data_IF_161429243564
#
_entry.id   IF_161429243564
#
_cell.length_a   1.000
_cell.length_b   1.000
_cell.length_c   1.000
_cell.angle_alpha   90.00
_cell.angle_beta   90.00
_cell.angle_gamma   90.00
#
_symmetry.space_group_name_H-M   'P 1'
#
loop_
_entity.id
_entity.type
_entity.pdbx_description
1 polymer ?
#
# COMPACT_ATOMS: atom_id res chain seq x y z
N UNK A 1 -12.90 -3.39 14.62
CA UNK A 1 -11.58 -3.82 14.48
C UNK A 1 -11.71 -2.88 13.22
N UNK A 2 -10.38 -1.86 13.35
CA UNK A 2 -9.73 -1.10 12.56
C UNK A 2 -8.93 -1.79 11.13
N UNK A 3 -9.24 -2.28 10.27
CA UNK A 3 -8.55 -3.14 9.41
C UNK A 3 -7.19 -2.25 8.90
N UNK A 4 -7.37 -1.15 8.75
CA UNK A 4 -6.59 -0.16 8.31
C UNK A 4 -5.10 0.17 9.39
N UNK A 5 -5.82 -0.30 10.72
CA UNK A 5 -4.30 -0.18 11.47
C UNK A 5 -3.71 -1.13 11.25
N UNK A 6 -4.24 -2.24 10.92
CA UNK A 6 -3.08 -3.83 11.43
C UNK A 6 -2.84 -3.83 9.69
N UNK A 7 -3.16 -3.21 8.96
CA UNK A 7 -2.39 -3.04 7.61
C UNK A 7 -1.14 -2.05 8.00
N UNK A 8 -1.58 -1.48 8.39
CA UNK A 8 -0.25 0.08 8.95
C UNK A 8 0.94 -0.81 9.35
N UNK A 9 0.42 -1.58 10.67
CA UNK A 9 1.63 -2.05 11.43
C UNK A 9 1.88 -3.12 10.62
N UNK A 10 1.22 -3.98 9.30
CA UNK A 10 1.78 -5.27 8.78
C UNK A 10 3.17 -4.08 8.10
N UNK A 11 2.96 -3.19 7.50
CA UNK A 11 3.77 -2.23 6.71
C UNK A 11 4.67 -1.35 7.31
N UNK A 12 4.90 -1.33 9.07
CA UNK A 12 5.63 -1.05 9.61
C UNK A 12 6.59 -2.55 9.94
N UNK A 13 6.42 -3.28 10.05
CA UNK A 13 6.87 -4.18 10.25
C UNK A 13 7.65 -4.77 9.22
N UNK A 14 7.82 -4.56 7.79
CA UNK A 14 8.28 -4.91 6.31
C UNK A 14 9.23 -3.96 6.41
N UNK A 15 8.53 -2.67 6.52
CA UNK A 15 9.09 -1.67 5.77
C UNK A 15 9.97 -0.51 6.61
N UNK A 16 9.70 -0.49 7.83
CA UNK A 16 10.44 0.02 8.82
C UNK A 16 9.34 1.19 9.10
N UNK A 17 10.10 2.47 9.39
CA UNK A 17 9.37 3.32 10.10
C UNK A 17 8.85 4.26 8.85
N UNK A 18 9.43 4.10 7.82
CA UNK A 18 8.88 5.33 7.27
C UNK A 18 7.81 4.78 5.96
N UNK A 19 6.58 4.72 7.02
CA UNK A 19 5.23 4.38 6.14
C UNK A 19 3.91 5.45 6.66
N UNK A 20 3.42 5.53 5.45
CA UNK A 20 2.53 7.07 5.40
C UNK A 20 1.59 6.69 4.31
N UNK A 21 -0.02 7.33 5.45
CA UNK A 21 -0.95 7.01 4.96
C UNK A 21 -1.95 8.43 4.36
N UNK A 22 -2.82 7.74 3.12
CA UNK A 22 -2.86 8.93 2.52
C UNK A 22 -2.22 10.51 2.73
N UNK A 23 -0.80 10.86 2.41
CA UNK A 23 0.14 11.85 2.61
C UNK A 23 -0.07 12.71 1.46
N UNK A 24 -0.11 14.16 1.70
CA UNK A 24 -0.32 15.25 0.91
C UNK A 24 0.71 15.20 0.18
N UNK A 25 0.96 15.73 -1.65
CA UNK A 25 1.39 15.43 -2.24
C UNK A 25 3.15 16.08 -2.27
N UNK A 26 3.28 17.55 -1.48
CA UNK A 26 3.80 18.11 -1.50
C UNK A 26 4.37 17.87 0.02
N UNK A 27 4.19 16.88 1.06
CA UNK A 27 4.28 16.28 2.15
C UNK A 27 6.34 15.58 2.04
N UNK A 28 7.64 15.85 2.16
CA UNK A 28 8.83 15.55 1.99
C UNK A 28 8.88 14.11 3.04
N UNK A 29 9.00 13.04 2.10
CA UNK A 29 9.13 11.97 2.83
C UNK A 29 10.51 11.52 3.29
N UNK A 30 11.19 10.45 4.07
CA UNK A 30 12.46 9.66 3.99
C UNK A 30 12.28 8.50 3.11
N UNK A 31 13.49 8.61 2.41
CA UNK A 31 13.32 7.61 1.71
C UNK A 31 14.53 5.73 1.81
N UNK A 32 14.12 4.92 1.80
CA UNK A 32 13.27 4.43 1.07
C UNK A 32 11.76 4.63 2.09
N UNK A 33 10.98 4.87 1.59
CA UNK A 33 9.02 5.01 1.88
C UNK A 33 8.04 4.29 1.26
N UNK A 34 6.93 3.73 1.83
CA UNK A 34 6.19 3.26 1.50
C UNK A 34 5.07 4.23 1.95
N UNK A 35 4.36 4.54 0.99
CA UNK A 35 2.64 5.26 1.03
C UNK A 35 2.02 4.28 0.76
N UNK A 36 0.54 4.26 1.14
CA UNK A 36 -0.75 3.37 0.98
C UNK A 36 -2.06 4.95 1.28
N UNK A 37 -2.51 4.56 0.71
CA UNK A 37 -4.32 4.92 0.15
C UNK A 37 -5.53 4.29 -0.10
N UNK A 38 -6.28 4.36 0.46
CA UNK A 38 -7.74 3.35 0.14
C UNK A 38 -8.21 3.57 -0.89
N UNK A 39 -7.85 2.50 -1.73
CA UNK A 39 -8.53 2.63 -3.04
C UNK A 39 -9.64 2.09 -3.42
N UNK A 40 -10.60 0.73 -2.82
CA UNK A 40 -12.02 0.78 -3.19
C UNK A 40 -12.48 -0.09 -1.93
N UNK A 41 -13.79 0.45 -1.74
CA UNK A 41 -14.15 -0.12 -0.94
C UNK A 41 -16.07 -1.01 -1.84
N UNK A 42 -15.61 -2.31 -2.08
CA UNK A 42 -16.59 -3.32 -2.28
C UNK A 42 -17.55 -3.74 -1.66
N UNK A 43 -18.95 -3.72 -1.71
CA UNK A 43 -20.19 -4.41 -0.57
C UNK A 43 -20.58 -5.55 -1.39
N UNK A 44 -20.93 -6.43 -0.60
CA UNK A 44 -21.33 -7.44 -1.45
C UNK A 44 -22.64 -7.57 -0.79
N UNK A 45 -24.15 -7.84 -1.43
CA UNK A 45 -25.03 -7.01 -1.11
C UNK A 45 -26.04 -8.77 -1.22
N UNK A 46 -26.62 -8.99 0.32
CA UNK A 46 -27.61 -10.35 -0.25
C UNK A 46 -29.06 -9.82 0.30
N UNK A 47 -29.74 -9.85 -0.06
CA UNK A 47 -31.43 -9.41 0.24
C UNK A 47 -31.34 -7.96 1.08
N UNK A 48 -30.99 -7.10 -0.13
CA UNK A 48 -30.79 -5.11 0.79
C UNK A 48 -29.69 -5.59 1.58
N UNK A 49 -29.47 -6.12 2.13
CA UNK A 49 -28.23 -6.19 3.22
C UNK A 49 -26.89 -6.29 2.90
N UNK A 50 -26.06 -5.44 3.38
CA UNK A 50 -24.52 -5.30 3.12
C UNK A 50 -24.13 -6.93 3.51
N UNK A 51 -23.52 -7.89 3.00
CA UNK A 51 -23.33 -8.95 3.49
C UNK A 51 -21.76 -9.52 3.84
N UNK A 52 -20.75 -8.48 2.49
CA UNK A 52 -19.10 -8.45 3.11
C UNK A 52 -18.85 -7.12 2.46
N UNK A 53 -17.86 -6.56 2.84
CA UNK A 53 -17.47 -5.60 2.55
C UNK A 53 -15.41 -6.28 2.12
N UNK A 54 -14.94 -5.81 0.82
CA UNK A 54 -13.47 -5.57 0.63
C UNK A 54 -12.81 -4.43 0.50
N UNK A 55 -12.15 -4.15 1.29
CA UNK A 55 -11.43 -2.68 0.75
C UNK A 55 -9.88 -2.79 -0.07
N UNK A 56 -9.68 -2.48 -0.81
CA UNK A 56 -8.36 -2.38 -1.30
C UNK A 56 -8.09 -1.04 -0.83
N UNK A 57 -5.99 -1.33 -0.81
CA UNK A 57 -5.55 -0.45 -1.14
C UNK A 57 -4.34 -0.20 -1.76
N UNK A 58 -3.79 0.96 -2.24
CA UNK A 58 -3.22 1.12 -3.22
C UNK A 58 -1.57 1.42 -2.50
N UNK A 59 -0.55 0.62 -2.24
CA UNK A 59 0.65 0.92 -2.11
C UNK A 59 1.83 1.02 -3.08
N UNK A 60 2.50 2.37 -2.76
CA UNK A 60 3.75 3.02 -3.58
C UNK A 60 4.56 2.53 -2.46
N UNK A 61 5.82 1.82 -3.29
CA UNK A 61 6.71 1.70 -2.58
C UNK A 61 8.35 2.92 -3.06
N UNK A 62 8.56 3.96 -2.93
CA UNK A 62 9.18 4.81 -3.59
C UNK A 62 10.81 4.68 -2.75
N UNK A 63 11.94 4.28 -3.54
CA UNK A 63 13.42 3.89 -3.35
C UNK A 63 14.35 4.81 -4.30
N UNK A 64 15.36 5.45 -3.89
CA UNK A 64 16.27 5.59 -4.61
C UNK A 64 17.23 4.09 -5.47
N UNK A 65 17.05 2.90 -4.70
CA UNK A 65 17.33 1.85 -5.07
C UNK A 65 16.54 1.13 -6.43
N UNK A 66 16.85 0.79 -7.22
CA UNK A 66 15.95 -0.08 -8.25
C UNK A 66 15.43 -1.65 -7.77
N UNK A 67 16.04 -1.74 -6.94
CA UNK A 67 16.14 -3.22 -6.44
C UNK A 67 15.99 -3.53 -4.97
N UNK A 68 15.23 -2.33 -4.53
CA UNK A 68 14.96 -2.17 -3.01
C UNK A 68 14.11 -3.24 -2.24
N UNK A 69 14.62 -3.85 -1.29
CA UNK A 69 14.31 -5.56 -0.88
C UNK A 69 12.70 -4.82 -0.17
N UNK A 70 12.37 -4.12 0.28
CA UNK A 70 10.74 -3.30 0.64
C UNK A 70 10.20 -3.87 -0.66
N UNK A 71 9.84 -4.10 -1.80
CA UNK A 71 9.11 -4.20 -2.85
C UNK A 71 9.45 -6.00 -2.90
N UNK A 72 9.84 -6.80 -2.71
CA UNK A 72 10.03 -8.36 -2.52
C UNK A 72 9.07 -8.50 -1.52
N UNK A 73 9.83 -7.63 -0.22
CA UNK A 73 8.91 -8.27 0.98
C UNK A 73 7.55 -7.86 1.26
N UNK A 74 7.34 -6.55 -0.02
CA UNK A 74 5.20 -6.38 -0.12
C UNK A 74 4.48 -7.71 -1.17
N UNK A 75 5.86 -7.65 -1.95
CA UNK A 75 5.33 -8.36 -3.35
C UNK A 75 4.48 -10.15 -2.47
N UNK A 76 5.19 -10.26 -1.32
CA UNK A 76 4.75 -11.68 -0.59
C UNK A 76 3.46 -11.62 0.42
N UNK A 77 2.91 -10.70 0.40
CA UNK A 77 1.42 -10.55 1.15
C UNK A 77 0.69 -11.38 0.30
N UNK A 78 -0.33 -12.06 1.06
CA UNK A 78 -1.33 -13.11 0.24
C UNK A 78 -1.84 -11.91 -0.54
N UNK A 79 -2.87 -11.34 -0.20
CA UNK A 79 -3.78 -10.52 -1.00
C UNK A 79 -2.87 -9.39 -2.04
N UNK A 80 -1.95 -8.89 -2.05
CA UNK A 80 -0.99 -8.15 -2.39
C UNK A 80 -1.09 -8.61 -4.47
N UNK A 81 -1.02 -7.88 -4.98
CA UNK A 81 -1.12 -7.63 -6.54
C UNK A 81 0.00 -6.52 -7.28
N UNK A 82 0.72 -7.17 -7.87
CA UNK A 82 1.86 -5.91 -8.62
C UNK A 82 0.80 -5.39 -9.41
N UNK A 83 1.04 -3.84 -9.64
CA UNK A 83 0.31 -3.18 -10.54
C UNK A 83 1.28 -2.68 -11.55
N UNK A 84 2.31 -1.56 -10.91
CA UNK A 84 2.94 -1.31 -12.20
C UNK A 84 4.40 -0.44 -11.13
N UNK A 85 5.59 0.07 -12.07
CA UNK A 85 6.99 0.74 -11.93
C UNK A 85 6.94 1.85 -12.76
N UNK A 86 7.19 3.09 -11.64
CA UNK A 86 7.29 3.85 -12.90
C UNK A 86 8.59 4.92 -12.12
N UNK A 87 9.08 5.71 -12.65
CA UNK A 87 10.49 6.30 -12.62
C UNK A 87 9.98 8.25 -12.43
N UNK A 88 10.22 8.49 -11.06
CA UNK A 88 9.70 10.56 -11.09
C UNK A 88 10.73 11.01 -10.16
N UNK A 89 11.32 11.78 -10.59
CA UNK A 89 12.28 12.23 -9.88
C UNK A 89 13.79 11.93 -9.10
N UNK A 90 14.09 11.03 -10.51
CA UNK A 90 15.06 9.86 -10.10
C UNK A 90 14.94 9.06 -9.04
N UNK A 91 13.28 8.77 -8.68
CA UNK A 91 12.84 7.99 -7.45
C UNK A 91 12.05 7.06 -8.02
N UNK A 92 12.55 5.30 -7.99
CA UNK A 92 11.89 4.06 -8.18
C UNK A 92 10.48 4.19 -7.93
N UNK A 93 9.35 4.11 -8.66
CA UNK A 93 8.16 3.89 -7.72
C UNK A 93 7.78 2.86 -8.14
N UNK A 94 7.21 1.71 -7.32
CA UNK A 94 6.59 0.44 -7.22
C UNK A 94 4.97 0.60 -6.85
N UNK A 95 4.50 -0.31 -7.44
CA UNK A 95 2.69 0.37 -6.60
C UNK A 95 2.30 -0.98 -7.22
N UNK A 96 1.65 -0.91 -6.17
CA UNK A 96 1.03 -2.75 -5.43
C UNK A 96 -0.81 -2.54 -5.18
N UNK A 97 -1.52 -3.57 -5.43
CA UNK A 97 -2.90 -3.24 -4.94
C UNK A 97 -3.03 -4.32 -3.73
N UNK A 98 -3.77 -4.25 -2.80
CA UNK A 98 -3.96 -5.23 -1.75
C UNK A 98 -5.10 -5.09 -1.45
N UNK A 99 -5.71 -6.17 -0.85
CA UNK A 99 -6.80 -6.72 -0.28
C UNK A 99 -6.86 -6.81 0.80
N UNK A 100 -7.22 -6.11 1.89
CA UNK A 100 -6.81 -6.38 3.30
C UNK A 100 -7.95 -5.82 4.39
#
# INVERSE_FOLDING_TARGET
MNKRIDLHNLLLKLAGPNVYYQIPSNMKMKYPAVKYERGRIDNNHADNIVYSQNTSYNITVISKNPDEPIVEKISKIPTCEYDRDYIIDNLYHTVFKIYY
#
